data_IF_666597598164
#
_entry.id   IF_666597598164
#
_cell.length_a   1.000
_cell.length_b   1.000
_cell.length_c   1.000
_cell.angle_alpha   90.00
_cell.angle_beta   90.00
_cell.angle_gamma   90.00
#
_symmetry.space_group_name_H-M   'P 1'
#
loop_
_entity.id
_entity.type
_entity.pdbx_description
1 polymer ?
#
# COMPACT_ATOMS: atom_id res chain seq x y z
N UNK A 1 -6.57 -1.13 4.52
CA UNK A 1 -6.22 -1.90 4.92
C UNK A 1 -5.98 -1.87 6.51
N UNK A 2 -6.93 -2.57 7.26
CA UNK A 2 -6.43 -2.60 8.52
C UNK A 2 -5.49 -3.04 9.46
N UNK A 3 -5.51 -2.23 10.12
CA UNK A 3 -4.18 -2.17 11.49
C UNK A 3 -3.82 -0.61 11.37
N UNK A 4 -2.72 -0.54 10.61
CA UNK A 4 -1.86 0.94 11.61
C UNK A 4 -2.11 1.57 9.62
N UNK A 5 -2.30 1.45 8.78
CA UNK A 5 -3.06 2.15 7.97
C UNK A 5 -4.40 3.00 7.80
N UNK A 6 -5.13 2.09 8.34
CA UNK A 6 -6.27 2.83 8.95
C UNK A 6 -6.30 3.45 9.74
N UNK A 7 -5.29 4.00 10.48
CA UNK A 7 -4.79 4.88 11.42
C UNK A 7 -4.85 6.69 10.55
N UNK A 8 -4.30 6.33 9.81
CA UNK A 8 -3.77 8.34 9.02
C UNK A 8 -5.51 8.27 8.38
N UNK A 9 -5.98 7.83 7.57
CA UNK A 9 -7.46 8.92 7.12
C UNK A 9 -8.34 8.65 8.64
N UNK A 10 -8.29 7.74 10.06
CA UNK A 10 -8.93 8.41 11.38
C UNK A 10 -8.42 9.32 11.67
N UNK A 11 -7.10 9.22 11.61
CA UNK A 11 -6.41 10.27 12.84
C UNK A 11 -6.01 11.45 12.24
N UNK A 12 -5.59 11.49 11.14
CA UNK A 12 -5.00 12.56 10.19
C UNK A 12 -5.70 13.12 9.04
N UNK A 13 -5.47 11.99 7.73
CA UNK A 13 -5.74 12.35 6.69
C UNK A 13 -7.56 12.89 6.32
N UNK A 14 -8.32 11.78 7.20
CA UNK A 14 -9.99 11.86 7.23
C UNK A 14 -10.50 13.67 7.75
N UNK A 15 -9.66 13.67 9.44
CA UNK A 15 -10.43 14.83 10.15
C UNK A 15 -9.89 15.82 9.18
N UNK A 16 -8.36 15.54 8.68
CA UNK A 16 -8.11 16.93 7.91
C UNK A 16 -8.68 17.45 6.22
N UNK A 17 -9.23 16.30 6.06
CA UNK A 17 -10.30 16.45 5.03
C UNK A 17 -11.90 17.02 4.80
N UNK A 18 -12.45 16.48 6.40
CA UNK A 18 -13.23 16.75 6.92
C UNK A 18 -13.36 18.45 7.15
N UNK A 19 -12.12 18.98 7.87
CA UNK A 19 -12.43 20.28 8.00
C UNK A 19 -12.37 20.93 6.53
N UNK A 20 -11.14 20.83 5.81
CA UNK A 20 -11.33 21.40 4.53
C UNK A 20 -12.29 21.68 3.43
N UNK A 21 -13.23 20.57 3.90
CA UNK A 21 -14.29 20.04 2.35
C UNK A 21 -15.39 20.02 3.45
N UNK A 22 -15.43 19.57 4.60
CA UNK A 22 -17.06 19.31 5.34
C UNK A 22 -17.29 17.81 5.52
N UNK A 23 -16.80 17.40 4.15
CA UNK A 23 -17.35 15.82 3.71
C UNK A 23 -16.43 15.12 4.83
N UNK A 24 -17.53 14.16 5.28
CA UNK A 24 -16.77 12.99 6.71
C UNK A 24 -16.70 11.83 5.35
N UNK A 25 -15.57 11.28 6.52
CA UNK A 25 -15.04 9.80 6.03
C UNK A 25 -15.50 8.77 7.00
N UNK A 26 -15.68 7.49 6.52
CA UNK A 26 -15.79 6.47 7.11
C UNK A 26 -14.64 4.95 6.52
N UNK A 27 -14.03 5.02 7.62
CA UNK A 27 -12.69 4.00 7.37
C UNK A 27 -13.62 2.74 7.77
N UNK A 28 -13.56 1.70 6.96
CA UNK A 28 -14.02 0.52 6.83
C UNK A 28 -12.55 -0.40 6.78
N UNK A 29 -12.11 -1.50 7.72
CA UNK A 29 -11.31 -2.15 8.50
C UNK A 29 -11.73 -3.34 6.98
N UNK A 30 -10.40 -3.71 6.38
CA UNK A 30 -10.62 -5.60 5.88
C UNK A 30 -9.62 -5.78 6.02
N UNK A 31 -9.51 -7.20 6.39
CA UNK A 31 -8.56 -8.14 6.65
C UNK A 31 -7.73 -7.82 5.00
N UNK A 32 -6.52 -8.20 4.62
CA UNK A 32 -5.91 -8.50 3.07
C UNK A 32 -6.63 -8.80 2.31
N UNK A 33 -6.48 -10.37 2.53
CA UNK A 33 -7.78 -10.92 1.79
C UNK A 33 -9.27 -10.36 1.24
N UNK A 34 -9.94 -9.49 2.15
CA UNK A 34 -10.68 -9.20 2.50
C UNK A 34 -11.31 -8.05 1.23
N UNK A 35 -9.90 -7.30 1.42
CA UNK A 35 -9.90 -6.29 0.59
C UNK A 35 -10.40 -6.45 -0.86
N UNK A 36 -9.56 -7.39 -1.39
CA UNK A 36 -10.25 -7.95 -2.84
C UNK A 36 -11.50 -8.45 -2.68
N UNK A 37 -11.69 -9.73 -2.10
CA UNK A 37 -12.80 -10.09 -1.99
C UNK A 37 -14.29 -9.60 -1.91
N UNK A 38 -14.42 -8.62 -0.71
CA UNK A 38 -15.41 -7.78 -0.72
C UNK A 38 -15.50 -7.07 -1.41
N UNK A 39 -14.51 -6.36 -1.77
CA UNK A 39 -15.02 -4.78 -3.11
C UNK A 39 -15.96 -5.90 -4.34
N UNK A 40 -15.19 -6.77 -4.66
CA UNK A 40 -16.08 -7.37 -5.99
C UNK A 40 -16.99 -7.86 -5.00
N UNK A 41 -17.68 -8.61 -4.08
CA UNK A 41 -18.64 -9.20 -3.99
C UNK A 41 -19.81 -8.01 -3.91
N UNK A 42 -19.03 -6.93 -3.26
CA UNK A 42 -20.27 -5.51 -3.53
C UNK A 42 -20.42 -4.85 -4.55
N UNK A 43 -19.64 -4.95 -5.26
CA UNK A 43 -19.87 -5.03 -6.47
C UNK A 43 -20.76 -5.58 -7.23
N UNK A 44 -20.52 -6.88 -7.42
CA UNK A 44 -21.52 -7.61 -7.78
C UNK A 44 -23.09 -7.65 -7.50
N UNK A 45 -23.08 -7.02 -6.40
CA UNK A 45 -24.61 -7.23 -5.23
C UNK A 45 -25.15 -5.77 -5.52
N UNK A 46 -23.97 -4.53 -6.31
CA UNK A 46 -24.91 -3.28 -6.49
C UNK A 46 -24.89 -2.33 -5.16
N UNK A 47 -24.48 -2.76 -4.07
CA UNK A 47 -24.63 -2.13 -2.58
C UNK A 47 -24.53 -0.99 -2.80
N UNK A 48 -23.44 -0.61 -2.35
CA UNK A 48 -23.14 0.90 -2.48
C UNK A 48 -22.14 1.08 -1.64
N UNK A 49 -21.64 -0.09 -0.76
CA UNK A 49 -21.04 -0.18 0.48
C UNK A 49 -20.01 0.44 0.49
N UNK A 50 -18.60 0.76 -0.77
CA UNK A 50 -17.71 1.61 -0.77
C UNK A 50 -17.28 2.30 -1.96
N UNK A 51 -17.02 3.72 -1.66
CA UNK A 51 -16.78 4.74 -2.41
C UNK A 51 -14.90 4.60 -3.45
N UNK A 52 -14.20 4.63 -2.16
CA UNK A 52 -12.79 4.78 -2.91
C UNK A 52 -12.34 2.95 -2.26
N UNK A 53 -11.69 2.45 -2.28
CA UNK A 53 -11.19 1.56 -2.50
C UNK A 53 -9.30 1.45 -2.19
N UNK A 54 -9.03 1.03 -0.97
CA UNK A 54 -7.38 0.58 -0.90
C UNK A 54 -6.85 -0.87 -1.41
N UNK A 55 -6.19 -0.78 -2.27
CA UNK A 55 -6.17 -1.99 -3.19
C UNK A 55 -4.38 -2.33 -3.56
N UNK A 56 -4.16 -2.93 -3.42
CA UNK A 56 -2.73 -3.64 -3.75
C UNK A 56 -2.77 -3.85 -5.45
N UNK A 57 -1.70 -3.03 -5.78
CA UNK A 57 -1.44 -2.98 -7.44
C UNK A 57 -1.25 -3.96 -8.16
N UNK A 58 -1.22 -5.38 -7.40
CA UNK A 58 -1.27 -5.99 -8.39
C UNK A 58 -2.71 -7.27 -8.74
N UNK A 59 -3.35 -6.25 -7.96
CA UNK A 59 -5.22 -6.43 -8.41
C UNK A 59 -5.57 -5.35 -9.29
N UNK A 60 -4.98 -4.50 -9.85
CA UNK A 60 -5.41 -3.75 -10.37
C UNK A 60 -6.05 -4.07 -12.23
N UNK A 61 -5.29 -5.21 -12.68
CA UNK A 61 -5.63 -5.78 -14.28
C UNK A 61 -7.15 -6.55 -13.76
N UNK A 62 -7.36 -7.39 -12.45
CA UNK A 62 -8.28 -7.67 -12.64
C UNK A 62 -9.73 -7.48 -11.81
N UNK A 63 -9.58 -6.11 -11.13
CA UNK A 63 -10.45 -5.22 -10.58
C UNK A 63 -10.62 -4.00 -11.89
N UNK A 64 -9.84 -3.85 -12.94
CA UNK A 64 -10.43 -2.88 -13.84
C UNK A 64 -11.13 -3.33 -15.01
N UNK A 65 -10.37 -5.24 -15.03
CA UNK A 65 -11.14 -6.55 -15.96
C UNK A 65 -12.64 -6.29 -15.83
N UNK A 66 -12.81 -6.68 -14.30
CA UNK A 66 -14.39 -7.01 -13.63
C UNK A 66 -15.13 -5.81 -13.40
N UNK A 67 -14.74 -4.50 -13.92
CA UNK A 67 -15.64 -3.35 -13.70
C UNK A 67 -15.75 -3.21 -12.30
N UNK A 68 -14.74 -3.57 -11.12
CA UNK A 68 -15.47 -3.13 -9.89
C UNK A 68 -14.30 -1.98 -9.89
N UNK A 69 -13.89 -1.40 -10.41
CA UNK A 69 -12.96 -0.18 -10.42
C UNK A 69 -13.12 0.53 -11.69
N UNK A 70 -13.05 2.04 -11.79
CA UNK A 70 -13.32 2.91 -12.58
C UNK A 70 -12.22 3.72 -13.23
N UNK A 71 -12.05 3.50 -14.52
CA UNK A 71 -11.16 4.43 -14.99
C UNK A 71 -11.38 5.91 -14.71
N UNK A 72 -9.75 6.31 -14.39
CA UNK A 72 -9.82 7.94 -13.28
C UNK A 72 -9.22 8.62 -14.42
N UNK A 73 -9.07 8.56 -15.60
CA UNK A 73 -8.88 9.91 -16.91
C UNK A 73 -9.38 10.71 -16.84
N UNK A 74 -10.98 10.93 -17.27
CA UNK A 74 -11.71 11.73 -17.39
C UNK A 74 -11.81 12.89 -15.60
N UNK A 75 -11.44 12.52 -15.12
CA UNK A 75 -11.78 12.97 -13.67
C UNK A 75 -10.38 13.44 -13.22
N UNK A 76 -9.59 13.15 -13.50
CA UNK A 76 -7.87 13.66 -13.92
C UNK A 76 -7.87 15.09 -14.76
N UNK A 77 -8.29 14.50 -15.78
CA UNK A 77 -8.14 15.74 -16.69
C UNK A 77 -9.23 16.99 -15.93
N UNK A 78 -10.66 16.61 -15.76
CA UNK A 78 -11.28 17.31 -15.44
C UNK A 78 -10.77 18.39 -14.13
N UNK A 79 -10.50 17.60 -13.23
CA UNK A 79 -10.35 17.72 -11.81
C UNK A 79 -9.01 18.13 -11.14
N UNK A 80 -7.48 17.21 -11.84
CA UNK A 80 -6.77 17.63 -11.31
C UNK A 80 -5.65 18.68 -11.96
N UNK A 81 -4.45 18.86 -11.38
CA UNK A 81 -3.31 19.82 -12.29
C UNK A 81 -2.27 18.56 -12.40
N UNK A 82 -2.39 18.65 -13.92
CA UNK A 82 -1.63 17.85 -14.64
C UNK A 82 0.06 16.97 -13.72
N UNK A 83 0.60 18.70 -13.71
CA UNK A 83 2.07 18.67 -12.73
C UNK A 83 2.03 17.87 -11.59
N UNK A 84 1.02 18.16 -11.11
CA UNK A 84 0.76 16.95 -9.46
C UNK A 84 1.63 15.31 -10.12
N UNK A 85 0.95 15.10 -11.39
CA UNK A 85 1.34 13.48 -11.52
C UNK A 85 2.69 13.50 -11.55
N UNK A 86 3.61 15.02 -12.32
CA UNK A 86 4.37 14.77 -12.71
C UNK A 86 5.72 14.42 -11.33
N UNK A 87 5.39 14.59 -10.21
CA UNK A 87 6.10 14.65 -9.40
C UNK A 87 6.33 13.70 -8.68
N UNK A 88 5.18 12.60 -9.46
CA UNK A 88 5.38 10.44 -8.88
C UNK A 88 6.82 10.23 -9.27
N UNK A 89 7.01 8.99 -8.17
CA UNK A 89 8.26 8.08 -8.86
C UNK A 89 7.97 7.67 -10.24
N UNK A 90 8.51 7.33 -11.22
CA UNK A 90 7.79 6.56 -12.15
C UNK A 90 7.75 5.18 -11.75
N UNK A 91 7.95 4.53 -10.89
CA UNK A 91 7.44 3.17 -10.81
C UNK A 91 5.83 3.52 -10.30
N UNK A 92 5.50 4.25 -9.39
CA UNK A 92 4.36 4.86 -8.96
C UNK A 92 3.47 5.11 -9.91
N UNK A 93 3.97 5.99 -10.78
CA UNK A 93 3.12 6.47 -11.50
C UNK A 93 2.75 4.67 -12.89
N UNK A 94 3.54 3.93 -12.68
CA UNK A 94 2.86 2.66 -13.54
C UNK A 94 2.33 1.60 -12.88
N UNK A 95 2.39 1.57 -11.13
CA UNK A 95 1.13 0.59 -10.65
C UNK A 95 0.31 0.55 -11.11
N UNK A 96 -0.97 1.47 -10.92
CA UNK A 96 -2.21 1.98 -11.92
C UNK A 96 -1.83 1.96 -12.60
N UNK A 97 -1.68 1.87 -13.90
CA UNK A 97 -1.86 2.24 -15.01
C UNK A 97 -1.95 0.81 -15.67
N UNK A 98 -3.09 0.50 -16.18
CA UNK A 98 -3.67 -0.85 -17.05
C UNK A 98 -4.23 -0.16 -18.49
N UNK A 99 -3.78 -0.87 -19.48
CA UNK A 99 -4.71 -1.20 -20.96
C UNK A 99 -4.34 0.61 -21.22
N UNK A 100 -3.53 1.37 -20.74
CA UNK A 100 -3.21 3.21 -21.40
C UNK A 100 -3.89 3.75 -20.42
N UNK A 101 -4.46 3.38 -18.98
CA UNK A 101 -5.64 3.94 -18.16
C UNK A 101 -5.13 4.07 -16.91
N UNK A 102 -5.46 5.06 -16.57
CA UNK A 102 -5.17 5.50 -15.01
C UNK A 102 -6.18 4.86 -14.20
N UNK A 103 -6.13 3.85 -13.01
CA UNK A 103 -7.50 3.35 -12.48
C UNK A 103 -7.31 3.61 -10.84
N UNK A 104 -6.67 4.32 -10.37
CA UNK A 104 -6.11 4.49 -9.09
C UNK A 104 -4.77 5.65 -8.76
N UNK A 105 -4.78 6.08 -7.75
CA UNK A 105 -3.30 6.93 -7.06
C UNK A 105 -2.57 6.02 -6.60
N UNK A 106 -1.58 6.75 -6.09
CA UNK A 106 -0.23 5.76 -5.38
C UNK A 106 -1.09 6.51 -3.78
N UNK A 107 -0.95 6.08 -2.98
CA UNK A 107 -1.01 6.37 -1.24
C UNK A 107 0.14 5.91 -0.70
N UNK A 108 0.83 4.26 -0.89
CA UNK A 108 2.19 4.60 -0.05
C UNK A 108 3.40 3.17 -0.69
N UNK A 109 4.19 2.86 -0.57
CA UNK A 109 5.39 2.56 -1.45
C UNK A 109 6.10 1.12 -0.24
N UNK A 110 6.11 -0.29 -1.11
CA UNK A 110 7.07 -0.72 -0.35
C UNK A 110 8.19 -0.85 -0.59
N UNK A 111 9.28 -0.85 0.60
CA UNK A 111 11.25 -1.14 0.23
C UNK A 111 11.82 -2.67 0.91
N UNK A 112 12.20 -3.51 0.26
CA UNK A 112 12.60 -4.37 0.93
C UNK A 112 13.86 -4.06 1.70
N UNK A 113 13.31 -3.65 3.56
CA UNK A 113 14.42 -3.23 4.26
C UNK A 113 15.01 -4.75 5.43
N UNK A 114 15.84 -4.51 4.94
CA UNK A 114 16.54 -6.10 6.28
C UNK A 114 16.91 -5.05 7.79
N UNK A 115 15.78 -5.34 8.40
CA UNK A 115 15.75 -4.71 10.00
C UNK A 115 16.42 -6.37 10.77
N UNK A 116 17.51 -5.77 11.43
CA UNK A 116 18.53 -6.60 12.17
C UNK A 116 18.95 -6.11 13.63
N UNK A 117 19.00 -7.07 14.62
CA UNK A 117 18.96 -6.36 15.98
C UNK A 117 20.89 -6.20 15.91
N UNK A 118 21.07 -5.05 16.25
CA UNK A 118 22.44 -4.50 16.05
C UNK A 118 23.68 -5.35 17.41
N UNK A 119 22.83 -5.08 18.52
CA UNK A 119 23.16 -5.36 19.75
C UNK A 119 23.54 -6.89 19.71
N UNK A 120 22.84 -7.31 18.94
CA UNK A 120 22.97 -9.31 18.91
C UNK A 120 24.00 -9.36 18.07
N UNK A 121 24.41 -8.73 17.41
CA UNK A 121 25.55 -8.93 16.53
C UNK A 121 27.14 -8.47 17.18
N UNK A 122 26.80 -7.71 17.34
CA UNK A 122 27.87 -6.70 18.22
C UNK A 122 28.07 -7.73 19.62
N UNK A 123 27.27 -8.48 20.66
CA UNK A 123 27.23 -9.06 22.06
C UNK A 123 28.87 -9.56 21.54
N UNK A 124 29.18 -9.83 22.53
CA UNK A 124 30.70 -10.65 22.66
C UNK A 124 30.54 -12.48 22.99
N UNK A 125 29.61 -13.01 23.47
CA UNK A 125 28.68 -13.64 24.14
C UNK A 125 28.09 -14.51 22.25
N UNK A 126 27.39 -13.94 21.64
CA UNK A 126 26.71 -14.29 21.14
C UNK A 126 27.95 -14.56 20.03
N UNK A 127 28.87 -13.74 20.08
CA UNK A 127 29.80 -13.84 18.19
C UNK A 127 30.82 -14.95 19.07
N UNK A 128 30.66 -15.03 20.21
CA UNK A 128 32.01 -16.50 20.85
C UNK A 128 31.01 -17.62 20.32
N UNK A 129 29.84 -17.64 21.52
CA UNK A 129 28.93 -18.56 21.04
C UNK A 129 28.53 -19.26 19.57
N UNK A 130 28.48 -18.49 18.44
CA UNK A 130 28.40 -18.67 17.17
C UNK A 130 29.04 -19.25 16.33
N UNK A 131 30.87 -18.36 16.88
CA UNK A 131 32.32 -19.48 16.30
C UNK A 131 32.40 -20.74 16.93
N UNK A 132 32.22 -21.02 18.32
CA UNK A 132 32.09 -22.08 18.92
C UNK A 132 31.58 -23.06 18.08
N UNK A 133 29.83 -22.94 17.71
CA UNK A 133 29.26 -23.81 17.14
C UNK A 133 29.69 -23.67 15.78
N UNK A 134 29.48 -22.78 14.93
CA UNK A 134 29.44 -23.05 13.32
C UNK A 134 30.94 -22.89 13.18
N UNK A 135 31.97 -22.15 13.87
CA UNK A 135 33.54 -22.44 13.27
C UNK A 135 33.23 -21.21 12.47
N UNK A 136 32.32 -19.94 12.37
CA UNK A 136 32.60 -19.18 11.95
C UNK A 136 32.22 -18.07 12.63
N UNK A 137 32.73 -16.48 11.94
CA UNK A 137 32.45 -15.07 12.35
C UNK A 137 30.54 -15.02 12.71
N UNK A 138 30.21 -13.75 13.38
CA UNK A 138 28.77 -14.13 13.33
C UNK A 138 28.57 -12.25 12.36
N UNK A 139 27.84 -12.10 11.81
CA UNK A 139 27.71 -11.34 11.09
C UNK A 139 26.59 -10.74 10.39
N UNK A 140 25.45 -9.82 9.85
CA UNK A 140 24.22 -9.68 9.81
C UNK A 140 24.59 -9.85 7.97
N UNK A 141 23.20 -10.93 7.48
CA UNK A 141 23.40 -11.94 6.42
C UNK A 141 23.65 -10.51 5.24
N UNK A 142 24.78 -11.17 4.37
CA UNK A 142 24.83 -9.91 2.86
C UNK A 142 24.02 -10.84 1.91
N UNK A 143 23.53 -11.96 1.98
CA UNK A 143 23.02 -12.75 0.76
C UNK A 143 21.55 -13.50 1.48
N UNK A 144 21.30 -14.26 0.10
CA UNK A 144 19.73 -14.91 0.59
C UNK A 144 19.88 -16.44 1.01
N UNK A 145 21.05 -16.67 0.56
CA UNK A 145 21.75 -18.12 0.90
C UNK A 145 21.95 -18.22 2.17
#
# INVERSE_FOLDING_TARGET
>A
EAGLQALDPRNFSGPMWEQLTGMKSNVVELSNPDQYSKAVAEHIAGSGAYDVLDISPAWTPSLADGGVIAPLDDYIAKYMNPADLEDYHPLYKALPTYKGKIWGFFDDGDMFALYYRKDIFEDPKMMEAYQTKFNAKLGPPKTWE
#
